data_IF_559821299722
#
_entry.id   IF_559821299722
#
_cell.length_a   1.000
_cell.length_b   1.000
_cell.length_c   1.000
_cell.angle_alpha   90.00
_cell.angle_beta   90.00
_cell.angle_gamma   90.00
#
_symmetry.space_group_name_H-M   'P 1'
#
loop_
_entity.id
_entity.type
_entity.pdbx_description
1 polymer ?
#
# COMPACT_ATOMS: atom_id res chain seq x y z
N UNK A 1 5.68 10.84 23.60
CA UNK A 1 7.39 10.45 23.29
C UNK A 1 7.21 11.02 21.77
N UNK A 2 7.47 11.76 20.92
CA UNK A 2 8.01 11.95 19.66
C UNK A 2 8.92 10.92 18.94
N UNK A 3 8.41 10.26 17.78
CA UNK A 3 9.58 9.31 17.43
C UNK A 3 10.31 10.67 16.85
N UNK A 4 11.55 10.82 16.53
CA UNK A 4 12.17 11.42 15.98
C UNK A 4 12.31 11.03 14.28
N UNK A 5 11.89 11.92 13.71
CA UNK A 5 11.76 11.59 11.74
C UNK A 5 13.53 11.12 11.70
N UNK A 6 13.27 10.29 10.65
CA UNK A 6 14.56 9.89 10.15
C UNK A 6 14.80 10.86 9.55
N UNK A 7 16.13 10.49 9.05
CA UNK A 7 16.87 10.95 8.01
C UNK A 7 16.80 10.74 6.71
N UNK A 8 16.95 11.57 6.03
CA UNK A 8 16.13 11.69 4.31
C UNK A 8 16.85 10.71 3.85
N UNK A 9 17.88 10.49 4.14
CA UNK A 9 18.99 9.13 3.67
C UNK A 9 18.07 7.97 4.31
N UNK A 10 18.07 7.84 5.40
CA UNK A 10 17.10 6.81 6.36
C UNK A 10 16.48 6.17 5.16
N UNK A 11 15.52 7.43 5.35
CA UNK A 11 13.86 6.97 4.42
C UNK A 11 13.89 6.07 2.97
N UNK A 12 15.44 6.86 2.27
CA UNK A 12 15.40 6.62 0.58
C UNK A 12 16.11 5.16 0.99
N UNK A 13 16.66 4.85 2.16
CA UNK A 13 17.09 3.17 2.18
C UNK A 13 15.76 2.49 2.80
N UNK A 14 15.08 2.49 3.20
CA UNK A 14 14.01 2.29 3.90
C UNK A 14 12.85 1.49 2.43
N UNK A 15 12.91 2.84 1.58
CA UNK A 15 12.20 2.63 -0.01
C UNK A 15 12.91 1.66 -0.25
N UNK A 16 14.16 1.65 -0.24
CA UNK A 16 15.18 0.62 -1.16
C UNK A 16 14.60 -0.61 -0.85
N UNK A 17 15.14 -0.92 0.28
CA UNK A 17 14.62 -2.13 1.25
C UNK A 17 13.36 -2.58 0.87
N UNK A 18 11.93 -1.22 1.03
CA UNK A 18 10.73 -2.10 0.32
C UNK A 18 10.39 -2.54 -0.76
N UNK A 19 11.45 -1.87 -1.78
CA UNK A 19 11.34 -2.45 -3.29
C UNK A 19 12.06 -3.31 -3.45
N UNK A 20 13.05 -3.59 -2.78
CA UNK A 20 14.00 -5.37 -3.12
C UNK A 20 12.98 -5.69 -2.52
N UNK A 21 12.16 -5.83 -1.63
CA UNK A 21 11.30 -6.70 -0.94
C UNK A 21 10.25 -7.34 -1.64
N UNK A 22 9.86 -6.29 -2.08
CA UNK A 22 8.61 -6.32 -3.38
C UNK A 22 9.24 -7.55 -4.53
N UNK A 23 10.16 -7.12 -5.16
CA UNK A 23 11.26 -7.42 -5.95
C UNK A 23 11.39 -9.10 -5.48
N UNK A 24 11.61 -9.40 -4.68
CA UNK A 24 11.91 -10.86 -4.34
C UNK A 24 10.80 -11.55 -4.18
N UNK A 25 9.65 -11.03 -3.58
CA UNK A 25 8.33 -11.20 -3.18
C UNK A 25 8.30 -11.77 -1.74
N UNK A 26 7.58 -12.18 -0.97
CA UNK A 26 7.59 -12.69 0.17
C UNK A 26 7.72 -13.82 0.37
N UNK A 27 8.14 -14.93 1.21
CA UNK A 27 8.40 -15.90 1.44
C UNK A 27 7.15 -16.45 1.62
N UNK A 28 6.47 -17.32 1.26
CA UNK A 28 5.12 -18.01 1.88
C UNK A 28 4.91 -18.50 2.92
N UNK A 29 6.31 -19.09 3.57
CA UNK A 29 6.14 -19.54 4.99
C UNK A 29 6.63 -18.24 5.74
N UNK A 30 7.33 -17.46 5.73
CA UNK A 30 7.69 -16.39 6.65
C UNK A 30 6.24 -15.15 6.59
N UNK A 31 5.70 -15.40 5.15
CA UNK A 31 4.06 -14.50 5.50
C UNK A 31 2.98 -15.23 6.21
N UNK A 32 3.08 -16.25 6.35
CA UNK A 32 2.16 -17.04 7.47
C UNK A 32 2.60 -17.01 8.75
N UNK A 33 3.75 -16.74 9.04
CA UNK A 33 4.11 -16.34 10.40
C UNK A 33 4.43 -15.88 11.20
N UNK A 34 5.37 -14.76 10.16
CA UNK A 34 5.47 -14.02 10.78
C UNK A 34 4.62 -12.50 10.61
N UNK A 35 3.67 -12.32 9.17
CA UNK A 35 2.68 -11.03 9.13
C UNK A 35 1.72 -10.61 9.72
N UNK A 36 1.69 -9.65 9.92
CA UNK A 36 0.31 -9.56 10.37
C UNK A 36 -0.84 -9.66 9.64
N UNK A 37 -2.08 -10.16 10.45
CA UNK A 37 -3.00 -10.09 9.58
C UNK A 37 -3.93 -8.65 9.58
N UNK A 38 -4.20 -8.26 8.36
CA UNK A 38 -5.22 -6.65 8.18
C UNK A 38 -6.46 -7.20 7.77
N UNK A 39 -8.10 -6.97 8.39
CA UNK A 39 -9.18 -7.27 8.09
C UNK A 39 -9.53 -6.16 7.89
N UNK A 40 -10.66 -5.61 7.14
CA UNK A 40 -11.64 -4.59 7.07
C UNK A 40 -11.13 -3.68 6.57
N UNK A 41 -9.81 -3.71 5.27
CA UNK A 41 -8.79 -3.26 5.25
C UNK A 41 -9.58 -2.66 4.22
N UNK A 42 -8.86 -0.59 3.81
CA UNK A 42 -9.01 -0.21 2.42
C UNK A 42 -7.62 0.68 2.50
N UNK A 43 -7.11 0.49 1.22
CA UNK A 43 -6.15 1.64 1.06
C UNK A 43 -6.80 2.75 1.21
N UNK A 44 -5.94 4.14 1.80
CA UNK A 44 -6.40 5.72 1.90
C UNK A 44 -5.12 6.17 1.84
N UNK A 45 -5.26 7.89 1.39
CA UNK A 45 -4.06 8.47 1.40
C UNK A 45 -4.61 10.34 2.61
N UNK A 46 -3.78 10.66 2.53
CA UNK A 46 -3.34 11.69 3.31
C UNK A 46 -2.26 12.76 2.33
N UNK A 47 -2.82 13.73 1.49
CA UNK A 47 -1.80 14.57 0.73
C UNK A 47 -1.77 13.45 -0.05
N UNK A 48 -0.35 13.14 0.06
CA UNK A 48 0.42 13.23 -1.39
C UNK A 48 0.81 11.06 -1.17
N UNK A 49 0.40 10.90 0.50
CA UNK A 49 1.36 9.54 0.90
C UNK A 49 -0.02 8.48 0.55
N UNK A 50 0.07 7.75 0.34
CA UNK A 50 -0.63 6.46 0.24
C UNK A 50 -0.85 5.33 1.43
N UNK A 51 -1.55 4.93 2.12
CA UNK A 51 -1.22 4.35 3.53
C UNK A 51 -2.57 2.97 3.03
N UNK A 52 -2.68 1.96 4.09
CA UNK A 52 -3.27 0.87 4.43
C UNK A 52 -4.04 1.70 5.71
N UNK A 53 -5.61 1.41 6.22
CA UNK A 53 -5.98 1.28 7.73
C UNK A 53 -7.01 0.55 7.25
N UNK A 54 -7.47 -0.17 8.49
CA UNK A 54 -7.94 -1.25 8.91
C UNK A 54 -7.74 -1.88 10.78
N UNK A 55 -8.11 -3.30 10.50
CA UNK A 55 -8.19 -4.35 11.57
C UNK A 55 -7.02 -5.21 11.70
N UNK A 56 -5.82 -4.73 12.35
CA UNK A 56 -4.45 -5.77 12.51
C UNK A 56 -5.09 -6.46 13.69
N UNK A 57 -4.28 -7.88 13.41
CA UNK A 57 -3.79 -9.05 14.47
C UNK A 57 -2.21 -9.64 14.47
N UNK A 58 -2.04 -9.58 15.60
CA UNK A 58 -0.65 -10.16 15.80
C UNK A 58 0.65 -8.97 15.26
N UNK A 59 -0.15 -7.81 15.31
CA UNK A 59 0.77 -6.87 15.73
C UNK A 59 2.17 -6.60 16.41
N UNK A 60 3.04 -6.81 16.08
CA UNK A 60 4.21 -7.05 17.29
C UNK A 60 4.50 -6.11 17.89
N UNK A 61 4.25 -5.00 17.95
CA UNK A 61 4.51 -3.60 18.52
C UNK A 61 3.21 -3.07 19.18
N UNK A 62 1.72 -3.12 18.55
CA UNK A 62 0.36 -2.70 18.25
C UNK A 62 -0.35 -3.04 19.10
N UNK A 63 0.09 -4.60 19.33
CA UNK A 63 -1.31 -5.55 19.60
C UNK A 63 -2.57 -5.53 18.62
N UNK A 64 -3.73 -6.29 18.66
CA UNK A 64 -4.94 -6.20 18.07
C UNK A 64 -5.48 -4.77 17.94
N UNK A 65 -5.45 -4.36 17.03
CA UNK A 65 -6.06 -3.31 17.38
C UNK A 65 -6.90 -2.39 15.71
N UNK A 66 -7.30 -1.79 15.53
CA UNK A 66 -7.19 -0.58 14.47
C UNK A 66 -5.75 0.24 13.88
N UNK A 67 -5.32 0.00 12.88
CA UNK A 67 -4.18 0.77 12.63
C UNK A 67 -4.49 1.80 11.42
N UNK A 68 -3.77 2.77 11.34
CA UNK A 68 -3.13 3.21 9.82
C UNK A 68 -1.63 2.65 9.71
N UNK A 69 -1.39 1.94 8.46
CA UNK A 69 0.03 1.76 8.20
C UNK A 69 1.09 2.76 7.99
N UNK A 70 2.51 2.18 8.23
CA UNK A 70 3.55 3.34 7.14
C UNK A 70 2.88 3.03 5.82
N UNK A 71 3.82 3.99 5.10
CA UNK A 71 3.64 4.26 3.72
C UNK A 71 3.39 2.64 2.71
N UNK A 72 2.46 2.63 1.77
CA UNK A 72 2.21 1.71 1.44
C UNK A 72 2.88 1.65 -0.33
N UNK A 73 3.17 0.34 -0.11
CA UNK A 73 4.42 0.49 -1.57
C UNK A 73 3.71 -1.12 -2.47
N UNK A 74 3.15 -1.37 -2.25
CA UNK A 74 2.80 -3.20 -3.21
C UNK A 74 1.63 -3.76 -2.77
N UNK A 75 0.46 -3.88 -3.19
CA UNK A 75 -0.21 -4.73 -3.19
C UNK A 75 -0.63 -6.18 -4.01
N UNK A 76 -0.58 -7.16 -3.69
CA UNK A 76 -0.93 -8.10 -4.76
C UNK A 76 -1.72 -7.87 -5.49
N UNK A 77 -1.97 -8.81 -6.71
CA UNK A 77 -3.29 -8.80 -7.38
C UNK A 77 -4.32 -9.62 -7.13
N UNK A 78 -3.83 -10.57 -6.47
CA UNK A 78 -5.21 -11.42 -5.71
C UNK A 78 -5.58 -10.73 -3.90
N UNK A 79 -4.83 -9.30 -4.19
CA UNK A 79 -4.78 -8.69 -2.93
C UNK A 79 -4.96 -10.02 -1.77
N UNK A 80 -4.07 -10.57 -1.37
CA UNK A 80 -3.85 -11.83 -0.39
C UNK A 80 -2.58 -10.85 0.73
N UNK A 81 -1.71 -10.13 0.12
CA UNK A 81 -1.17 -9.16 1.22
C UNK A 81 -0.41 -8.09 0.27
N UNK A 82 -0.16 -7.44 1.15
CA UNK A 82 1.16 -5.96 0.99
C UNK A 82 2.19 -5.57 1.89
N UNK A 83 2.91 -5.26 0.89
CA UNK A 83 4.42 -4.12 0.97
C UNK A 83 3.77 -2.78 1.60
N UNK A 84 4.24 -2.73 3.14
CA UNK A 84 4.48 -0.83 3.42
C UNK A 84 6.30 -1.03 3.85
N UNK A 85 5.71 0.40 3.69
CA UNK A 85 7.77 0.61 4.24
C UNK A 85 8.04 -0.50 5.62
N UNK A 86 7.65 -0.53 6.63
CA UNK A 86 8.03 -1.54 7.49
C UNK A 86 7.86 -2.36 7.43
N UNK A 87 6.77 -2.86 6.63
CA UNK A 87 6.50 -5.03 6.90
C UNK A 87 5.72 -5.44 6.02
N UNK A 88 5.81 -6.89 5.82
CA UNK A 88 4.36 -7.33 4.85
C UNK A 88 3.03 -7.52 5.43
N UNK A 89 1.88 -7.77 5.11
CA UNK A 89 0.50 -7.54 5.48
C UNK A 89 -0.06 -8.89 4.97
N UNK A 90 -0.18 -9.85 5.75
CA UNK A 90 -1.49 -10.52 5.42
C UNK A 90 -2.91 -9.81 5.07
N UNK A 91 -3.75 -10.27 3.83
CA UNK A 91 -4.76 -8.99 3.43
C UNK A 91 -5.89 -10.10 3.80
N UNK A 92 -7.06 -9.73 4.03
CA UNK A 92 -8.63 -10.18 4.76
C UNK A 92 -9.71 -9.66 3.76
N UNK A 93 -10.76 -9.65 4.47
CA UNK A 93 -11.24 -8.79 4.08
C UNK A 93 -10.99 -7.47 3.05
N UNK A 94 -11.70 -6.51 2.07
CA UNK A 94 -11.23 -5.88 1.75
C UNK A 94 -13.04 -4.67 2.65
N UNK A 95 -12.74 -3.75 3.23
CA UNK A 95 -13.73 -2.70 3.45
C UNK A 95 -14.85 -2.39 2.48
N UNK A 96 -15.86 -3.09 2.87
CA UNK A 96 -17.13 -2.26 2.40
C UNK A 96 -17.53 -1.35 2.69
N UNK A 97 -17.38 -0.01 2.10
CA UNK A 97 -18.22 1.09 3.11
C UNK A 97 -19.84 0.73 3.31
N UNK A 98 -20.35 0.96 4.34
CA UNK A 98 -21.90 0.42 4.70
C UNK A 98 -23.09 1.50 3.57
N UNK A 99 -23.88 1.32 3.37
CA UNK A 99 -24.19 2.21 2.21
C UNK A 99 -26.11 2.37 2.51
N UNK A 100 -26.80 3.12 2.72
CA UNK A 100 -27.88 3.46 2.83
C UNK A 100 -28.52 2.56 1.78
N UNK A 101 -29.46 1.82 2.60
CA UNK A 101 -30.23 0.98 1.47
C UNK A 101 -30.54 0.98 0.38
N UNK A 102 -31.30 2.33 -0.08
CA UNK A 102 -31.07 2.30 -1.38
C UNK A 102 -30.23 2.03 -2.34
N UNK A 103 -29.05 2.06 -1.96
CA UNK A 103 -27.69 1.33 -2.86
C UNK A 103 -27.09 0.15 -2.51
N UNK A 104 -28.36 -0.62 -1.34
CA UNK A 104 -27.78 -1.98 -1.21
C UNK A 104 -27.65 -2.90 -3.10
N UNK A 105 -26.63 -3.25 -2.77
CA UNK A 105 -26.07 -4.05 -4.06
C UNK A 105 -25.56 -3.14 -5.38
N UNK A 106 -25.03 -1.99 -4.52
CA UNK A 106 -24.27 -1.48 -5.97
C UNK A 106 -22.89 -1.69 -5.54
N UNK A 107 -22.12 -1.67 -6.73
CA UNK A 107 -20.59 -1.80 -6.51
C UNK A 107 -20.06 -0.66 -6.69
N UNK A 108 -19.58 -0.14 -5.26
CA UNK A 108 -18.73 1.58 -5.93
C UNK A 108 -17.54 0.96 -5.93
N UNK A 109 -17.33 0.65 -6.59
CA UNK A 109 -15.69 0.27 -7.18
C UNK A 109 -14.99 2.29 -7.96
N UNK A 110 -14.60 3.03 -6.79
CA UNK A 110 -14.46 4.25 -7.33
C UNK A 110 -14.83 5.36 -6.53
N UNK A 111 -15.65 5.18 -5.10
CA UNK A 111 -15.86 6.18 -4.21
C UNK A 111 -14.77 6.14 -3.28
N UNK A 112 -14.62 7.82 -3.13
CA UNK A 112 -14.04 8.20 -2.41
C UNK A 112 -15.03 8.34 -0.58
N UNK A 113 -14.50 7.64 0.16
CA UNK A 113 -15.51 7.34 1.49
C UNK A 113 -14.07 8.39 2.46
N UNK A 114 -14.83 9.10 3.27
CA UNK A 114 -13.84 9.73 4.43
C UNK A 114 -13.84 8.53 5.35
N UNK A 115 -12.41 8.22 5.77
CA UNK A 115 -12.58 7.20 7.22
C UNK A 115 -12.11 7.89 7.99
N UNK A 116 -11.89 9.03 8.40
CA UNK A 116 -11.34 9.75 9.52
C UNK A 116 -11.21 11.12 9.10
N UNK A 117 -10.50 12.07 9.82
CA UNK A 117 -10.13 12.74 10.00
C UNK A 117 -8.87 13.44 8.65
N UNK A 118 -9.10 14.51 7.44
CA UNK A 118 -8.44 14.36 6.35
C UNK A 118 -7.80 13.14 5.84
N UNK A 119 -8.69 11.76 6.52
CA UNK A 119 -7.96 10.53 5.86
C UNK A 119 -9.46 9.83 4.59
N UNK A 120 -9.09 9.90 3.16
CA UNK A 120 -9.56 9.55 2.54
C UNK A 120 -9.07 7.85 1.76
N UNK A 121 -10.71 6.94 1.75
CA UNK A 121 -10.13 6.07 1.09
C UNK A 121 -9.88 6.29 -0.61
N UNK A 122 -9.15 5.26 -1.05
CA UNK A 122 -8.42 5.39 -2.55
C UNK A 122 -9.12 4.02 -3.45
N UNK A 123 -9.56 4.12 -4.51
CA UNK A 123 -9.76 2.99 -4.80
C UNK A 123 -8.51 2.32 -5.69
N UNK A 124 -8.75 0.96 -5.33
CA UNK A 124 -7.15 0.33 -5.77
C UNK A 124 -6.57 0.98 -7.54
N UNK A 125 -7.70 0.88 -7.92
CA UNK A 125 -6.59 1.27 -9.62
C UNK A 125 -5.77 2.58 -9.18
N UNK A 126 -6.51 3.58 -8.48
CA UNK A 126 -5.86 4.95 -8.33
C UNK A 126 -4.73 4.60 -7.97
N UNK A 127 -4.37 4.21 -6.49
CA UNK A 127 -3.48 3.61 -5.54
C UNK A 127 -2.28 2.94 -6.37
N UNK A 128 -2.78 1.79 -7.09
CA UNK A 128 -1.84 1.15 -8.21
C UNK A 128 -0.92 1.92 -8.83
N UNK A 129 -1.58 3.61 -9.58
CA UNK A 129 -1.04 4.28 -10.63
C UNK A 129 0.41 4.78 -9.37
N UNK A 130 0.16 4.97 -8.35
CA UNK A 130 1.09 6.26 -6.78
C UNK A 130 2.39 5.05 -6.70
N UNK A 131 1.71 3.20 -6.83
CA UNK A 131 2.31 2.36 -6.37
C UNK A 131 3.55 2.54 -7.54
N UNK A 132 3.10 2.34 -8.78
CA UNK A 132 4.04 2.13 -10.04
C UNK A 132 5.14 3.26 -10.17
N UNK A 133 4.65 4.52 -9.60
CA UNK A 133 5.46 5.76 -9.93
C UNK A 133 6.12 5.50 -8.70
N UNK A 134 6.34 5.41 -7.87
CA UNK A 134 6.99 5.60 -6.32
C UNK A 134 8.22 5.43 -6.63
N UNK A 135 9.08 3.85 -6.98
CA UNK A 135 10.34 3.79 -7.26
C UNK A 135 10.82 4.81 -8.17
N UNK A 136 10.00 5.64 -9.06
CA UNK A 136 10.98 6.19 -10.23
C UNK A 136 11.00 7.64 -8.92
N UNK A 137 10.09 8.21 -8.09
CA UNK A 137 10.08 9.28 -7.51
C UNK A 137 10.95 9.21 -6.30
N UNK A 138 11.50 8.01 -6.13
CA UNK A 138 12.68 7.89 -4.83
C UNK A 138 13.85 8.00 -5.69
N UNK A 139 13.83 7.79 -6.78
CA UNK A 139 15.13 7.85 -7.67
C UNK A 139 15.20 9.27 -8.13
N UNK A 140 14.24 10.06 -8.16
CA UNK A 140 14.30 11.14 -8.71
C UNK A 140 15.14 12.15 -7.54
N UNK A 141 14.29 11.23 -6.70
CA UNK A 141 14.61 12.32 -5.15
C UNK A 141 15.96 12.08 -4.68
N UNK A 142 16.50 10.86 -4.95
CA UNK A 142 17.66 10.64 -4.31
C UNK A 142 18.86 11.25 -5.19
N UNK A 143 18.67 11.13 -6.30
CA UNK A 143 19.37 12.58 -7.23
C UNK A 143 19.59 13.59 -7.36
N UNK A 144 17.98 14.04 -7.04
CA UNK A 144 18.17 15.48 -6.31
C UNK A 144 18.82 15.71 -5.15
N UNK A 145 19.03 14.92 -4.01
CA UNK A 145 19.55 15.46 -3.08
C UNK A 145 21.49 14.66 -2.96
N UNK A 146 21.74 14.49 -4.48
CA UNK A 146 23.12 13.97 -4.12
C UNK A 146 23.44 12.67 -3.75
N UNK A 147 22.32 11.79 -3.39
CA UNK A 147 22.95 10.28 -3.07
C UNK A 147 22.84 9.31 -4.11
N UNK A 148 24.10 9.53 -5.03
CA UNK A 148 24.29 9.18 -6.43
C UNK A 148 24.81 7.62 -6.40
N UNK A 149 24.97 7.13 -4.77
CA UNK A 149 25.47 6.05 -4.89
C UNK A 149 23.69 4.80 -4.78
N UNK A 150 22.58 5.36 -4.45
CA UNK A 150 21.94 4.80 -4.43
C UNK A 150 20.70 5.08 -5.86
N UNK A 151 21.12 5.52 -6.67
CA UNK A 151 20.31 5.98 -7.68
C UNK A 151 20.70 4.90 -8.90
N UNK A 152 21.46 3.90 -9.34
CA UNK A 152 21.34 2.84 -9.71
C UNK A 152 20.63 1.76 -9.83
N UNK A 153 20.44 1.53 -8.45
CA UNK A 153 19.88 0.82 -8.12
C UNK A 153 18.24 1.14 -7.74
N UNK A 154 17.76 1.87 -7.41
CA UNK A 154 16.48 2.63 -7.57
C UNK A 154 16.05 2.95 -8.92
N UNK A 155 16.73 2.83 -9.90
CA UNK A 155 16.37 3.05 -11.47
C UNK A 155 15.56 1.62 -11.72
N UNK A 156 17.16 0.72 -11.67
CA UNK A 156 16.86 -0.65 -12.16
C UNK A 156 15.54 -1.06 -11.55
N UNK A 157 14.93 -0.99 -10.08
CA UNK A 157 14.10 -1.29 -9.61
C UNK A 157 13.11 -0.82 -9.88
N UNK A 158 12.52 0.66 -10.34
CA UNK A 158 11.63 1.29 -11.28
C UNK A 158 11.27 0.74 -12.49
N UNK A 159 12.43 0.78 -13.25
CA UNK A 159 12.37 -0.54 -14.69
C UNK A 159 11.66 -1.54 -14.48
N UNK A 160 12.08 -2.42 -13.65
CA UNK A 160 11.67 -3.78 -13.27
C UNK A 160 10.41 -3.88 -12.33
N UNK A 161 9.54 -2.71 -11.98
CA UNK A 161 8.46 -3.17 -10.85
C UNK A 161 7.56 -3.71 -11.54
N UNK A 162 6.64 -4.44 -10.82
CA UNK A 162 5.76 -5.19 -11.22
C UNK A 162 4.79 -4.64 -12.16
N UNK A 163 4.44 -4.74 -12.75
CA UNK A 163 3.29 -4.33 -13.91
C UNK A 163 2.31 -4.92 -13.44
N UNK A 164 1.23 -3.98 -13.10
CA UNK A 164 -0.05 -3.68 -12.13
C UNK A 164 -1.01 -3.36 -13.54
N UNK A 165 -1.91 -4.59 -13.63
CA UNK A 165 -2.75 -4.80 -14.54
C UNK A 165 -3.57 -3.84 -13.95
N UNK A 166 -4.64 -2.74 -15.01
CA UNK A 166 -5.28 -1.70 -14.86
C UNK A 166 -6.92 -2.16 -14.85
N UNK A 167 -7.14 -2.20 -13.59
CA UNK A 167 -8.62 -2.86 -13.23
C UNK A 167 -9.59 -1.62 -14.36
N UNK A 168 -10.45 -1.99 -15.09
CA UNK A 168 -10.88 -1.55 -15.36
C UNK A 168 -12.23 -1.46 -15.16
N UNK A 169 -12.42 0.16 -15.10
CA UNK A 169 -13.64 0.82 -13.88
C UNK A 169 -15.02 0.46 -14.11
N UNK A 170 -15.39 0.15 -15.33
CA UNK A 170 -16.43 0.01 -15.89
C UNK A 170 -17.10 -1.85 -16.19
N UNK A 171 -16.63 -2.48 -15.45
CA UNK A 171 -17.18 -3.81 -16.07
C UNK A 171 -18.34 -4.05 -15.40
N UNK A 172 -19.82 -3.59 -16.23
CA UNK A 172 -20.86 -3.93 -15.74
C UNK A 172 -21.37 -5.20 -15.69
N UNK A 173 -21.58 -6.33 -14.67
CA UNK A 173 -21.90 -7.81 -14.93
C UNK A 173 -22.96 -7.86 -16.17
N UNK A 174 -22.25 -8.49 -17.34
CA UNK A 174 -23.79 -8.79 -18.04
C UNK A 174 -24.62 -9.94 -17.01
N UNK A 175 -25.70 -9.47 -16.79
CA UNK A 175 -26.70 -10.47 -16.42
C UNK A 175 -26.74 -11.73 -17.21
N UNK A 176 -26.85 -12.71 -17.13
CA UNK A 176 -27.58 -13.90 -17.78
C UNK A 176 -28.40 -14.46 -17.29
#
# INVERSE_FOLDING_TARGET
MQRASPSLRTLIELYLSAFRAVHRRPDPAQLKTEAPCLANWTVATRGREIFLVGDVTGHPLLGDSWIQTSTLIFVSEDRQWARTLSRWYRLRSAFVPPLPDEYAGVSLRGYLVSVDDGIISLPMHMARKFMVRRPQEVADLAFSVGYDDLVPELTRLARAWPNMPNENLFQVPQAL
#
